data_IF_848630657958
#
_entry.id   IF_848630657958
#
_cell.length_a   1.000
_cell.length_b   1.000
_cell.length_c   1.000
_cell.angle_alpha   90.00
_cell.angle_beta   90.00
_cell.angle_gamma   90.00
#
_symmetry.space_group_name_H-M   'P 1'
#
loop_
_entity.id
_entity.type
_entity.pdbx_description
1 polymer ?
#
# COMPACT_ATOMS: atom_id res chain seq x y z
N UNK A 1 -48.17 17.77 -3.36
CA UNK A 1 -47.01 18.34 -2.92
C UNK A 1 -45.79 17.21 -1.64
N UNK A 2 -47.10 16.64 -1.36
CA UNK A 2 -46.49 15.21 -0.69
C UNK A 2 -45.25 14.65 -1.10
N UNK A 3 -45.43 13.90 -2.54
CA UNK A 3 -44.57 13.01 -3.10
C UNK A 3 -43.23 14.05 -3.67
N UNK A 4 -43.32 14.97 -3.79
CA UNK A 4 -42.39 15.90 -3.80
C UNK A 4 -41.49 15.56 -2.88
N UNK A 5 -42.02 15.94 -1.52
CA UNK A 5 -40.98 15.59 -0.48
C UNK A 5 -40.61 14.49 0.00
N UNK A 6 -41.45 13.48 -0.53
CA UNK A 6 -40.68 11.95 -0.36
C UNK A 6 -39.79 11.33 -1.12
N UNK A 7 -39.48 11.59 -2.68
CA UNK A 7 -38.70 11.69 -3.60
C UNK A 7 -37.32 12.86 -2.97
N UNK A 8 -37.38 13.65 -2.02
CA UNK A 8 -36.26 14.48 -2.02
C UNK A 8 -35.65 13.99 -0.55
N UNK A 9 -36.44 13.24 0.27
CA UNK A 9 -36.16 12.09 1.38
C UNK A 9 -35.66 10.90 1.30
N UNK A 10 -35.40 10.44 -0.31
CA UNK A 10 -35.26 9.45 -0.85
C UNK A 10 -33.96 9.34 -1.26
N UNK A 11 -33.75 10.30 -1.71
CA UNK A 11 -32.49 10.94 -2.36
C UNK A 11 -31.43 11.41 -0.77
N UNK A 12 -32.21 12.43 0.17
CA UNK A 12 -31.48 12.37 0.99
C UNK A 12 -31.00 11.41 1.65
N UNK A 13 -31.83 10.65 2.00
CA UNK A 13 -31.17 9.63 2.71
C UNK A 13 -30.07 8.64 1.73
N UNK A 14 -30.18 8.30 0.90
CA UNK A 14 -29.11 7.70 -0.45
C UNK A 14 -27.81 8.34 -0.16
N UNK A 15 -27.80 9.76 -0.66
CA UNK A 15 -26.80 10.77 0.14
C UNK A 15 -26.33 10.53 1.24
N UNK A 16 -26.90 10.65 2.28
CA UNK A 16 -26.69 10.13 3.68
C UNK A 16 -25.75 8.94 4.08
N UNK A 17 -26.46 7.85 3.13
CA UNK A 17 -25.87 6.52 3.58
C UNK A 17 -24.80 6.21 2.96
N UNK A 18 -24.69 6.65 1.14
CA UNK A 18 -23.46 6.60 0.10
C UNK A 18 -22.37 7.92 1.51
N UNK A 19 -22.53 8.61 2.04
CA UNK A 19 -21.71 9.72 2.74
C UNK A 19 -20.80 8.80 4.38
N UNK A 20 -21.86 8.31 4.91
CA UNK A 20 -21.55 7.29 5.60
C UNK A 20 -20.80 6.33 5.63
N UNK A 21 -21.29 5.67 4.32
CA UNK A 21 -20.31 4.60 3.56
C UNK A 21 -18.72 4.92 3.10
N UNK A 22 -18.60 6.14 2.97
CA UNK A 22 -17.56 6.55 2.38
C UNK A 22 -16.49 7.11 3.60
N UNK A 23 -17.38 7.14 4.43
CA UNK A 23 -16.42 7.72 5.70
C UNK A 23 -16.18 6.87 6.85
N UNK A 24 -17.20 5.36 6.52
CA UNK A 24 -16.60 4.47 7.47
C UNK A 24 -15.52 3.78 7.31
N UNK A 25 -14.87 3.46 6.19
CA UNK A 25 -13.27 3.20 6.31
C UNK A 25 -12.07 4.19 7.11
N UNK A 26 -12.16 5.34 7.11
CA UNK A 26 -11.93 6.44 7.56
C UNK A 26 -11.82 6.38 9.09
N UNK A 27 -13.05 5.75 9.65
CA UNK A 27 -12.97 5.31 11.36
C UNK A 27 -12.09 3.83 11.80
N UNK A 28 -11.64 3.44 10.92
CA UNK A 28 -10.78 2.40 11.43
C UNK A 28 -9.55 2.57 11.76
N UNK A 29 -9.02 2.75 12.94
CA UNK A 29 -7.77 3.16 12.89
C UNK A 29 -6.78 1.92 12.30
N UNK A 30 -5.99 2.45 11.33
CA UNK A 30 -4.94 1.48 10.73
C UNK A 30 -3.84 1.76 11.53
N UNK A 31 -2.59 1.30 12.16
CA UNK A 31 -1.29 1.44 12.16
C UNK A 31 -0.39 1.22 11.26
N UNK A 32 -0.25 2.80 10.72
CA UNK A 32 0.47 3.04 9.49
C UNK A 32 2.38 3.50 10.23
N UNK A 33 2.88 3.40 9.36
CA UNK A 33 4.34 4.08 9.46
C UNK A 33 4.79 4.27 7.56
N UNK A 34 5.36 5.74 7.50
CA UNK A 34 6.27 5.82 6.14
C UNK A 34 8.09 5.63 6.34
N UNK A 35 8.23 5.01 7.58
CA UNK A 35 9.89 4.74 8.11
C UNK A 35 10.10 3.51 6.95
N UNK A 36 11.58 3.94 6.99
CA UNK A 36 11.93 2.35 5.66
C UNK A 36 12.08 1.24 7.01
N UNK A 37 12.18 -0.04 6.17
CA UNK A 37 11.97 -0.98 6.88
C UNK A 37 10.62 -1.20 7.85
N UNK A 38 9.94 -0.86 7.89
CA UNK A 38 8.74 -0.77 9.27
C UNK A 38 7.57 -1.63 8.68
N UNK A 39 7.14 -2.91 9.13
CA UNK A 39 6.23 -3.70 9.17
C UNK A 39 4.93 -2.67 8.97
N UNK A 40 4.89 -1.58 9.16
CA UNK A 40 3.66 -1.01 9.12
C UNK A 40 3.69 -0.01 8.07
N UNK A 41 5.11 0.09 7.24
CA UNK A 41 5.10 0.79 6.04
C UNK A 41 5.16 0.00 4.81
N UNK A 42 3.70 0.27 4.04
CA UNK A 42 3.01 0.27 2.88
C UNK A 42 3.26 0.18 1.71
N UNK A 43 4.77 1.09 1.38
CA UNK A 43 5.37 1.79 0.29
C UNK A 43 6.52 0.89 -0.21
N UNK A 44 6.87 1.32 -0.85
CA UNK A 44 7.76 0.40 -1.55
C UNK A 44 9.00 0.23 -0.79
N UNK A 45 9.55 0.90 0.18
CA UNK A 45 10.98 0.61 1.31
C UNK A 45 10.40 -0.15 2.16
N UNK A 46 8.90 -0.38 2.72
CA UNK A 46 8.58 -0.90 3.75
C UNK A 46 8.57 -2.62 3.63
N UNK A 47 8.16 -3.30 5.10
CA UNK A 47 8.22 -4.57 5.55
C UNK A 47 6.53 -5.15 5.74
N UNK A 48 5.75 -4.38 5.17
CA UNK A 48 4.52 -4.41 5.42
C UNK A 48 3.88 -5.88 4.59
N UNK A 49 4.59 -6.21 3.09
CA UNK A 49 4.59 -7.64 2.83
C UNK A 49 4.80 -9.01 3.28
N UNK A 50 5.73 -8.59 4.15
CA UNK A 50 6.30 -9.43 4.73
C UNK A 50 5.79 -9.61 6.23
N UNK A 51 5.24 -8.92 7.04
CA UNK A 51 4.38 -8.61 7.93
C UNK A 51 3.22 -9.71 8.00
N UNK A 52 2.46 -9.72 6.19
CA UNK A 52 1.38 -9.92 5.92
C UNK A 52 1.62 -11.50 6.05
N UNK A 53 2.91 -12.39 5.17
CA UNK A 53 3.39 -13.58 5.47
C UNK A 53 3.37 -13.81 6.10
N UNK A 54 3.90 -13.86 7.05
CA UNK A 54 4.66 -14.48 8.63
C UNK A 54 3.21 -14.16 9.47
N UNK A 55 1.96 -13.68 9.36
CA UNK A 55 0.35 -13.77 9.92
C UNK A 55 0.00 -14.95 9.02
N UNK A 56 0.09 -15.35 8.22
CA UNK A 56 -0.18 -15.93 7.28
C UNK A 56 0.62 -17.98 7.59
N UNK A 57 1.60 -17.23 8.20
CA UNK A 57 2.65 -18.82 7.98
C UNK A 57 2.76 -19.44 9.84
N UNK A 58 2.76 -18.00 10.78
CA UNK A 58 3.04 -18.72 12.13
C UNK A 58 2.07 -17.47 13.10
N UNK A 59 1.38 -16.43 12.84
CA UNK A 59 0.70 -15.63 13.91
C UNK A 59 2.14 -14.48 13.91
N UNK A 60 1.21 -13.43 14.67
CA UNK A 60 1.96 -12.35 14.51
C UNK A 60 1.64 -12.33 16.72
N UNK A 61 2.68 -11.86 17.24
CA UNK A 61 2.86 -11.68 18.17
C UNK A 61 3.22 -9.62 18.13
N UNK A 62 2.14 -9.10 18.88
CA UNK A 62 2.09 -7.60 18.57
C UNK A 62 3.52 -7.22 19.53
N UNK A 63 4.23 -6.25 19.63
CA UNK A 63 5.36 -5.63 20.02
C UNK A 63 5.06 -3.95 20.48
N UNK A 64 3.91 -3.48 21.11
CA UNK A 64 3.47 -2.46 21.33
C UNK A 64 1.71 -2.62 21.84
N UNK A 65 1.64 -1.61 22.82
CA UNK A 65 0.37 -1.49 23.45
C UNK A 65 -0.05 -0.11 23.23
N UNK A 66 -1.60 -0.28 22.91
CA UNK A 66 -2.63 1.13 22.74
C UNK A 66 -2.52 1.37 24.53
N UNK A 67 -2.22 2.86 24.50
CA UNK A 67 -2.23 4.07 25.76
C UNK A 67 -3.47 4.76 25.37
N UNK A 68 -4.62 4.86 25.93
CA UNK A 68 -5.53 5.40 25.88
C UNK A 68 -5.70 6.38 26.73
N UNK A 69 -6.31 7.96 26.67
CA UNK A 69 -7.40 9.17 27.40
C UNK A 69 -8.06 8.80 27.01
N UNK A 70 -9.69 10.01 27.14
CA UNK A 70 -10.56 9.65 26.85
C UNK A 70 -10.39 10.79 25.65
N UNK A 71 -9.26 11.43 25.29
CA UNK A 71 -8.75 12.44 23.75
C UNK A 71 -8.07 11.39 22.93
N UNK A 72 -6.93 11.01 23.47
CA UNK A 72 -6.18 10.71 22.55
C UNK A 72 -5.81 9.30 22.69
N UNK A 73 -5.78 8.28 21.69
CA UNK A 73 -5.01 7.21 21.73
C UNK A 73 -3.57 6.73 21.22
N UNK A 74 -2.45 6.32 21.95
CA UNK A 74 -1.01 6.63 21.75
C UNK A 74 -0.72 4.89 21.49
N UNK A 75 0.07 4.64 20.62
CA UNK A 75 0.30 3.25 20.52
C UNK A 75 2.41 3.45 20.79
N UNK A 76 2.48 2.79 21.86
CA UNK A 76 3.67 2.66 22.44
C UNK A 76 4.50 1.19 22.31
N UNK A 77 5.41 1.54 21.60
CA UNK A 77 6.51 0.03 21.00
C UNK A 77 6.83 -0.49 22.76
N UNK A 78 6.41 -1.68 23.18
CA UNK A 78 7.37 -2.17 24.39
C UNK A 78 8.87 -2.73 24.23
N UNK A 79 9.80 -2.00 25.35
CA UNK A 79 11.33 -2.68 24.91
C UNK A 79 11.38 -4.28 25.05
N UNK A 80 12.12 -4.09 24.66
CA UNK A 80 12.60 -5.47 24.41
C UNK A 80 12.62 -6.91 26.05
N UNK A 81 12.44 -6.19 26.96
CA UNK A 81 12.40 -6.55 28.31
C UNK A 81 10.83 -7.01 28.84
N UNK A 82 10.26 -6.44 27.92
CA UNK A 82 8.58 -6.73 28.13
C UNK A 82 8.25 -7.06 27.04
N UNK A 83 8.77 -7.76 25.72
CA UNK A 83 8.74 -8.96 25.29
C UNK A 83 8.60 -10.35 25.93
N UNK A 84 7.08 -10.61 26.37
CA UNK A 84 7.25 -12.04 26.66
C UNK A 84 7.28 -13.38 26.05
N UNK A 85 8.67 -13.12 24.62
CA UNK A 85 9.83 -13.89 24.17
C UNK A 85 9.74 -15.88 25.08
N UNK A 86 8.77 -16.50 24.01
CA UNK A 86 9.10 -17.70 24.42
C UNK A 86 9.59 -18.72 23.51
N UNK A 87 10.93 -18.87 24.33
CA UNK A 87 12.33 -19.61 23.11
C UNK A 87 11.23 -20.79 22.45
N UNK A 88 10.15 -21.45 22.92
CA UNK A 88 9.98 -23.14 22.15
C UNK A 88 8.61 -22.50 21.34
N UNK A 89 8.75 -21.51 21.27
CA UNK A 89 6.72 -20.73 20.45
C UNK A 89 7.90 -19.18 19.45
N UNK A 90 8.40 -18.74 19.76
CA UNK A 90 8.76 -17.24 19.53
C UNK A 90 9.68 -17.07 18.24
N UNK A 91 9.64 -16.07 17.99
CA UNK A 91 10.95 -16.39 16.96
C UNK A 91 11.11 -14.51 16.67
N UNK A 92 12.04 -13.93 16.83
CA UNK A 92 12.28 -12.72 16.72
C UNK A 92 12.59 -11.80 15.67
N UNK A 93 12.84 -11.04 15.19
CA UNK A 93 12.70 -11.01 13.72
C UNK A 93 13.61 -9.23 13.52
N UNK A 94 14.39 -8.99 13.33
CA UNK A 94 14.66 -7.27 13.63
C UNK A 94 15.21 -6.73 12.15
N UNK A 95 14.99 -5.86 11.31
CA UNK A 95 15.03 -5.48 9.99
C UNK A 95 15.95 -4.03 10.72
N UNK A 96 16.62 -3.60 9.64
CA UNK A 96 17.45 -2.59 9.82
C UNK A 96 17.22 -1.44 10.88
N UNK A 97 17.92 -2.11 12.54
CA UNK A 97 17.74 -1.22 13.49
C UNK A 97 18.70 0.21 13.29
N UNK A 98 18.15 1.30 13.90
CA UNK A 98 18.78 2.37 13.52
C UNK A 98 19.04 3.42 15.27
N UNK A 99 18.33 2.50 16.25
CA UNK A 99 18.42 3.23 17.39
C UNK A 99 19.93 1.41 18.19
N UNK A 100 21.03 1.90 18.78
CA UNK A 100 21.21 1.26 19.74
C UNK A 100 21.24 0.10 20.70
N UNK A 101 20.82 -1.00 21.01
CA UNK A 101 20.66 -2.12 22.28
C UNK A 101 21.25 -1.55 23.30
N UNK A 102 20.46 -1.41 24.12
CA UNK A 102 21.20 -1.08 25.64
C UNK A 102 21.85 -2.67 25.89
N UNK A 103 22.36 -2.80 27.22
CA UNK A 103 22.58 -4.04 28.01
C UNK A 103 21.55 -4.93 28.22
N UNK A 104 20.37 -3.88 28.85
CA UNK A 104 19.19 -4.81 29.15
C UNK A 104 18.47 -5.23 27.97
N UNK A 105 18.36 -4.66 26.74
CA UNK A 105 18.02 -5.70 25.55
C UNK A 105 18.82 -6.21 25.11
N UNK A 106 20.57 -6.56 25.05
CA UNK A 106 21.12 -7.45 25.02
C UNK A 106 21.15 -8.74 25.84
N UNK A 107 20.52 -8.01 27.56
CA UNK A 107 20.52 -9.65 27.99
C UNK A 107 19.00 -10.21 27.66
N UNK A 108 17.98 -9.49 27.18
CA UNK A 108 16.30 -9.91 27.08
C UNK A 108 16.87 -11.13 25.78
N UNK A 109 17.40 -10.59 24.89
CA UNK A 109 17.38 -11.36 23.62
C UNK A 109 18.65 -12.88 23.75
N UNK A 110 19.62 -12.54 24.92
CA UNK A 110 20.35 -13.21 24.95
C UNK A 110 19.81 -14.48 25.48
N UNK A 111 19.08 -14.41 26.90
CA UNK A 111 18.39 -15.06 27.43
C UNK A 111 17.17 -16.10 26.35
N UNK A 112 17.02 -15.40 25.43
CA UNK A 112 15.47 -15.93 24.43
C UNK A 112 16.94 -17.07 23.90
N UNK A 113 17.70 -16.99 23.22
CA UNK A 113 18.85 -17.63 22.35
C UNK A 113 19.42 -18.52 22.75
N UNK A 114 19.88 -18.16 24.36
CA UNK A 114 19.91 -19.47 24.90
C UNK A 114 19.19 -20.26 25.39
N UNK A 115 17.60 -19.84 25.44
CA UNK A 115 16.56 -20.91 25.65
C UNK A 115 16.09 -21.76 24.72
N UNK A 116 16.55 -21.36 23.32
CA UNK A 116 16.32 -21.99 22.17
C UNK A 116 15.63 -21.53 21.38
N UNK A 117 15.52 -20.11 21.09
CA UNK A 117 14.89 -19.24 20.09
C UNK A 117 15.48 -18.59 19.03
N UNK A 118 14.92 -18.27 18.41
CA UNK A 118 15.60 -18.24 16.53
C UNK A 118 15.45 -16.38 16.90
N UNK A 119 16.54 -15.75 16.56
CA UNK A 119 16.64 -14.47 16.02
C UNK A 119 16.92 -14.86 14.31
N UNK A 120 16.52 -13.69 14.02
CA UNK A 120 16.74 -12.91 12.07
C UNK A 120 17.26 -11.73 12.82
N UNK A 121 18.37 -11.66 11.92
CA UNK A 121 19.08 -9.64 12.29
C UNK A 121 19.11 -9.86 10.57
N UNK A 122 18.65 -8.66 9.89
CA UNK A 122 18.73 -7.97 8.87
C UNK A 122 19.19 -6.61 9.01
N UNK A 123 20.75 -6.37 8.49
CA UNK A 123 21.07 -5.14 9.12
C UNK A 123 22.05 -4.84 8.05
N UNK A 124 23.01 -3.82 7.85
CA UNK A 124 23.71 -3.24 6.67
C UNK A 124 24.78 -2.05 7.25
N UNK A 125 23.90 -0.88 7.77
CA UNK A 125 24.67 0.25 8.21
C UNK A 125 24.41 0.80 9.86
N UNK A 126 23.09 0.54 9.99
CA UNK A 126 22.37 0.58 11.14
C UNK A 126 23.36 0.06 12.57
N UNK A 127 22.38 -0.67 13.78
CA UNK A 127 22.67 -0.83 15.11
C UNK A 127 23.02 -2.28 15.28
N UNK A 128 22.81 -3.39 14.41
CA UNK A 128 22.63 -4.41 14.66
C UNK A 128 23.93 -4.92 15.64
N UNK A 129 24.91 -4.21 15.24
CA UNK A 129 26.21 -4.39 15.74
C UNK A 129 26.17 -4.50 16.80
N UNK A 130 25.47 -3.43 17.56
CA UNK A 130 25.03 -2.85 19.21
C UNK A 130 24.45 -4.19 20.08
N UNK A 131 23.84 -4.72 19.12
CA UNK A 131 23.05 -6.17 19.76
C UNK A 131 24.18 -7.16 19.63
N UNK A 132 24.76 -7.40 18.56
CA UNK A 132 26.08 -8.62 18.01
C UNK A 132 26.96 -8.50 19.49
N UNK A 133 27.41 -7.61 19.49
CA UNK A 133 28.35 -7.05 21.03
C UNK A 133 28.14 -7.92 22.19
N UNK A 134 26.58 -7.84 21.83
CA UNK A 134 26.12 -8.18 23.54
C UNK A 134 25.86 -9.36 23.81
N UNK A 135 25.78 -10.37 22.52
CA UNK A 135 25.51 -11.80 22.23
C UNK A 135 26.41 -12.51 22.11
N UNK A 136 26.86 -13.66 22.63
CA UNK A 136 27.87 -14.40 22.46
C UNK A 136 28.14 -14.86 21.64
N UNK A 137 28.40 -13.98 20.61
CA UNK A 137 28.81 -14.70 18.86
C UNK A 137 29.95 -13.18 18.75
N UNK A 138 30.65 -13.94 17.68
CA UNK A 138 31.94 -12.76 17.07
C UNK A 138 31.22 -12.15 15.93
N UNK A 139 29.98 -12.84 15.37
CA UNK A 139 29.36 -12.39 13.92
C UNK A 139 29.49 -10.67 13.82
N UNK A 140 30.10 -10.16 13.30
CA UNK A 140 29.14 -8.97 13.01
C UNK A 140 29.14 -8.15 11.57
N UNK A 141 28.57 -6.88 11.52
CA UNK A 141 28.04 -6.51 10.03
C UNK A 141 29.56 -5.88 9.70
N UNK A 142 30.14 -5.58 8.92
CA UNK A 142 31.10 -4.29 7.88
C UNK A 142 30.68 -3.45 8.19
N UNK A 143 29.36 -2.94 8.01
CA UNK A 143 29.40 -1.45 8.16
C UNK A 143 29.18 -1.05 6.98
N UNK A 144 29.97 -1.32 5.61
CA UNK A 144 30.80 -0.52 4.76
C UNK A 144 29.50 -1.61 3.09
N UNK A 145 29.51 -0.30 2.24
CA UNK A 145 28.83 -0.41 0.92
C UNK A 145 29.80 -1.51 -0.09
N UNK A 146 29.11 -2.69 -0.02
CA UNK A 146 29.81 -3.99 -0.81
C UNK A 146 29.17 -3.50 -2.22
N UNK A 147 30.04 -3.49 -2.98
CA UNK A 147 29.77 -3.20 -4.32
C UNK A 147 30.11 -4.57 -5.45
N UNK A 148 29.77 -4.75 -6.25
CA UNK A 148 29.84 -6.11 -7.11
C UNK A 148 29.90 -5.86 -8.61
N UNK A 149 30.68 -6.71 -9.57
CA UNK A 149 30.44 -6.67 -11.40
C UNK A 149 29.72 -7.76 -11.75
N UNK A 150 28.74 -8.34 -10.58
CA UNK A 150 27.52 -8.82 -10.65
C UNK A 150 26.70 -8.69 -10.43
N UNK A 151 26.01 -7.68 -10.98
CA UNK A 151 24.34 -6.63 -10.72
C UNK A 151 23.91 -6.84 -11.54
N UNK A 152 22.53 -5.93 -11.49
CA UNK A 152 21.41 -5.97 -12.35
C UNK A 152 21.37 -4.45 -13.42
N UNK A 153 21.62 -3.56 -12.18
CA UNK A 153 21.94 -2.26 -12.84
C UNK A 153 22.96 -1.39 -12.73
N UNK A 154 23.78 -1.41 -11.02
CA UNK A 154 24.33 -0.97 -11.16
C UNK A 154 25.58 -1.46 -9.84
N UNK A 155 26.42 -1.86 -9.16
CA UNK A 155 27.41 -2.63 -8.54
C UNK A 155 26.80 -2.50 -7.14
N UNK A 156 26.29 -1.98 -6.26
CA UNK A 156 24.96 -1.91 -5.34
C UNK A 156 23.55 -2.41 -5.82
N UNK A 157 23.37 -2.70 -6.84
CA UNK A 157 22.29 -3.80 -7.01
C UNK A 157 23.09 -5.23 -7.29
N UNK A 158 23.81 -5.69 -6.18
CA UNK A 158 24.27 -7.16 -6.48
C UNK A 158 23.35 -7.95 -6.47
N UNK A 159 24.36 -9.15 -7.74
CA UNK A 159 23.02 -10.04 -7.94
C UNK A 159 24.32 -11.21 -7.56
N UNK A 160 23.54 -11.87 -6.44
CA UNK A 160 24.58 -13.13 -5.97
C UNK A 160 24.03 -14.29 -6.58
N UNK A 161 25.11 -15.13 -6.74
CA UNK A 161 24.65 -16.17 -7.89
C UNK A 161 25.66 -17.58 -6.37
N UNK A 162 26.25 -17.26 -5.68
CA UNK A 162 26.91 -18.03 -5.00
C UNK A 162 25.81 -18.71 -3.89
N UNK A 163 24.78 -18.71 -4.11
CA UNK A 163 24.18 -19.24 -3.28
C UNK A 163 24.36 -20.94 -2.97
N UNK A 164 24.24 -20.76 -1.60
CA UNK A 164 24.91 -22.66 -0.84
C UNK A 164 23.47 -23.23 -0.21
N UNK A 165 23.38 -24.25 -0.35
CA UNK A 165 22.16 -25.37 -0.18
C UNK A 165 22.23 -24.99 1.79
N UNK A 166 20.93 -24.77 1.85
CA UNK A 166 20.51 -24.65 3.39
C UNK A 166 18.74 -24.62 3.04
N UNK A 167 18.27 -24.78 4.58
CA UNK A 167 17.25 -25.03 4.83
C UNK A 167 16.37 -23.24 4.34
N UNK A 168 16.75 -22.58 4.25
CA UNK A 168 16.45 -21.40 3.67
C UNK A 168 17.05 -20.85 2.26
N UNK A 169 17.81 -21.63 2.11
CA UNK A 169 18.05 -21.30 0.09
C UNK A 169 17.20 -22.51 -0.85
N UNK A 170 16.62 -23.18 -0.01
CA UNK A 170 16.33 -24.46 -1.28
C UNK A 170 15.71 -23.96 -2.19
N UNK A 171 15.59 -24.27 -3.52
CA UNK A 171 15.49 -23.54 -4.82
C UNK A 171 15.90 -22.13 -4.97
N UNK A 172 16.39 -21.77 -4.29
CA UNK A 172 17.03 -20.25 -4.14
C UNK A 172 18.42 -20.23 -5.23
N UNK A 173 18.12 -20.14 -6.84
CA UNK A 173 19.98 -19.44 -7.64
C UNK A 173 20.38 -18.13 -7.08
N UNK A 174 19.39 -17.37 -7.56
CA UNK A 174 19.69 -15.89 -7.86
C UNK A 174 19.37 -15.10 -6.49
N UNK A 175 19.68 -14.10 -5.99
CA UNK A 175 19.44 -13.23 -4.72
C UNK A 175 19.82 -11.78 -5.41
N UNK A 176 19.19 -10.88 -5.42
CA UNK A 176 19.06 -9.88 -5.81
C UNK A 176 19.41 -8.50 -4.51
N UNK A 177 19.68 -7.90 -4.24
CA UNK A 177 20.63 -7.10 -3.08
C UNK A 177 20.24 -5.83 -3.78
N UNK A 178 20.40 -4.90 -2.36
CA UNK A 178 19.73 -3.66 -2.72
C UNK A 178 21.05 -2.68 -1.69
N UNK A 179 21.79 -2.00 -2.17
CA UNK A 179 22.68 -1.37 -1.07
C UNK A 179 23.23 -2.34 0.05
N UNK A 180 24.23 -3.66 0.01
CA UNK A 180 24.49 -4.75 0.72
C UNK A 180 25.27 -4.15 1.81
N UNK A 181 25.80 -3.91 2.56
CA UNK A 181 26.82 -4.69 3.48
C UNK A 181 27.36 -6.07 3.47
N UNK A 182 28.29 -6.18 4.01
CA UNK A 182 28.80 -7.57 4.69
C UNK A 182 28.79 -8.35 5.81
N UNK A 183 29.01 -9.83 5.92
CA UNK A 183 29.21 -10.35 7.19
C UNK A 183 30.70 -10.21 7.70
N UNK A 184 31.21 -10.43 9.06
CA UNK A 184 32.41 -11.14 9.26
C UNK A 184 31.56 -12.27 10.23
N UNK A 185 31.64 -13.10 9.86
CA UNK A 185 31.09 -14.24 10.97
C UNK A 185 31.96 -14.53 11.53
N UNK A 186 31.25 -15.17 12.63
CA UNK A 186 31.98 -16.51 13.34
C UNK A 186 32.62 -17.61 12.90
N UNK A 187 33.99 -18.25 13.56
CA UNK A 187 33.93 -19.53 13.30
C UNK A 187 32.97 -20.67 13.00
N UNK A 188 32.02 -20.39 13.51
CA UNK A 188 31.50 -21.67 13.67
C UNK A 188 29.59 -21.12 12.82
N UNK A 189 29.63 -20.04 12.13
CA UNK A 189 28.69 -19.70 11.17
C UNK A 189 29.38 -20.57 10.02
N UNK A 190 27.89 -21.34 9.48
CA UNK A 190 27.84 -21.72 8.18
C UNK A 190 27.21 -20.01 7.25
N UNK A 191 28.18 -20.14 6.78
CA UNK A 191 27.53 -18.85 5.54
C UNK A 191 27.04 -19.65 4.59
N UNK A 192 25.73 -18.97 4.35
CA UNK A 192 24.93 -19.71 2.56
C UNK A 192 24.58 -18.52 1.94
N UNK A 193 25.06 -17.54 1.63
CA UNK A 193 25.28 -16.45 0.21
C UNK A 193 26.55 -16.07 0.16
N UNK A 194 27.36 -15.97 -0.70
CA UNK A 194 28.53 -14.85 -0.74
C UNK A 194 28.33 -14.18 -2.14
N UNK A 195 28.95 -13.10 -1.85
CA UNK A 195 28.86 -12.02 -3.08
C UNK A 195 29.99 -12.40 -4.16
N UNK A 196 30.35 -11.98 -5.19
CA UNK A 196 31.16 -12.59 -6.06
C UNK A 196 32.79 -12.42 -5.76
N UNK A 197 33.63 -13.08 -6.40
CA UNK A 197 35.03 -12.71 -6.63
C UNK A 197 35.31 -11.16 -6.55
N UNK A 198 35.02 -11.07 -7.41
CA UNK A 198 35.37 -9.94 -8.06
C UNK A 198 34.27 -8.35 -7.36
N UNK A 199 33.70 -8.56 -6.08
CA UNK A 199 33.00 -7.52 -5.26
C UNK A 199 34.16 -6.80 -4.12
N UNK A 200 34.09 -6.05 -4.21
CA UNK A 200 34.79 -4.96 -2.91
C UNK A 200 34.39 -3.73 -1.99
N UNK A 201 34.83 -3.40 -0.89
CA UNK A 201 33.84 -2.96 -0.04
C UNK A 201 34.15 -1.35 -0.30
N UNK A 202 33.39 -0.47 -0.28
CA UNK A 202 33.42 0.89 -0.83
C UNK A 202 34.21 1.82 0.34
N UNK A 203 35.63 2.17 0.42
CA UNK A 203 36.00 2.94 1.68
C UNK A 203 35.96 4.19 1.24
N UNK A 204 36.15 4.99 -0.16
CA UNK A 204 35.76 6.55 -0.58
C UNK A 204 34.96 6.43 -1.40
N UNK A 205 33.71 7.00 -1.30
CA UNK A 205 32.39 6.95 -2.17
C UNK A 205 32.92 7.60 -3.83
N UNK A 206 33.76 6.63 -4.85
CA UNK A 206 33.78 7.46 -5.79
C UNK A 206 33.41 6.50 -6.94
N UNK A 207 32.64 5.51 -6.60
CA UNK A 207 32.45 4.60 -7.50
C UNK A 207 33.72 3.35 -8.07
N UNK A 208 34.86 3.64 -7.92
CA UNK A 208 36.35 3.32 -8.50
C UNK A 208 36.60 2.14 -7.41
N UNK A 209 37.35 1.16 -7.39
CA UNK A 209 37.91 0.64 -7.30
C UNK A 209 39.40 0.69 -6.77
N UNK A 210 39.95 0.96 -5.55
CA UNK A 210 41.29 1.75 -5.07
C UNK A 210 42.04 0.55 -4.56
N UNK A 211 43.81 0.94 -4.66
CA UNK A 211 44.35 -0.10 -4.08
C UNK A 211 44.65 -0.36 -2.93
N UNK A 212 43.89 -1.70 -2.40
CA UNK A 212 44.61 -1.83 -0.39
C UNK A 212 42.89 -2.00 -0.53
N UNK A 213 41.86 -1.93 -1.36
CA UNK A 213 40.45 -2.50 -0.89
C UNK A 213 40.65 -3.68 -0.66
N UNK A 214 39.52 -4.03 0.19
CA UNK A 214 39.29 -5.46 0.32
C UNK A 214 38.29 -6.67 -0.84
N UNK A 215 38.62 -7.55 -0.70
CA UNK A 215 38.34 -7.96 -2.24
C UNK A 215 37.45 -9.17 -1.73
N UNK A 216 35.78 -9.80 -2.08
CA UNK A 216 35.10 -10.50 -1.96
C UNK A 216 36.16 -11.83 -2.59
N UNK A 217 35.48 -12.94 -2.06
CA UNK A 217 34.18 -13.20 -1.66
C UNK A 217 33.35 -12.85 -0.34
N UNK A 218 32.77 -11.85 -0.26
CA UNK A 218 32.17 -11.37 1.07
C UNK A 218 31.21 -12.23 1.71
N UNK A 219 30.80 -12.85 2.86
CA UNK A 219 29.60 -13.43 3.26
C UNK A 219 28.51 -12.73 3.47
N UNK A 220 27.31 -13.07 2.97
CA UNK A 220 26.11 -11.97 3.37
C UNK A 220 25.08 -12.65 3.87
N UNK A 221 25.19 -13.81 4.06
CA UNK A 221 23.96 -14.87 4.63
C UNK A 221 24.62 -15.74 5.70
N UNK A 222 24.41 -15.52 7.13
CA UNK A 222 24.77 -16.78 7.77
C UNK A 222 24.12 -16.93 8.72
N UNK A 223 24.29 -18.49 9.07
CA UNK A 223 23.54 -19.03 10.39
C UNK A 223 24.60 -19.40 11.31
N UNK A 224 23.93 -18.94 12.25
CA UNK A 224 24.94 -19.60 13.71
C UNK A 224 24.34 -19.94 14.89
N UNK A 225 24.57 -20.99 15.75
CA UNK A 225 24.12 -21.43 16.85
C UNK A 225 24.73 -20.73 17.90
N UNK A 226 23.83 -20.23 18.60
CA UNK A 226 24.19 -19.34 19.81
C UNK A 226 23.78 -19.85 21.06
N UNK A 227 24.26 -20.56 22.24
CA UNK A 227 23.80 -21.01 22.97
C UNK A 227 23.50 -22.13 22.56
N UNK A 228 21.53 -22.74 22.74
CA UNK A 228 20.77 -23.52 22.09
C UNK A 228 19.88 -22.87 20.93
N UNK A 229 19.88 -22.02 21.24
CA UNK A 229 19.57 -21.34 20.09
C UNK A 229 20.08 -20.81 18.25
N UNK A 230 19.31 -20.28 17.81
CA UNK A 230 19.56 -19.95 15.92
C UNK A 230 19.36 -18.53 15.61
N UNK A 231 21.02 -18.18 15.43
CA UNK A 231 20.96 -16.95 14.53
C UNK A 231 21.25 -16.75 12.97
N UNK A 232 20.28 -15.89 12.59
CA UNK A 232 20.09 -15.53 10.84
C UNK A 232 20.59 -14.34 11.16
N UNK A 233 22.15 -13.72 10.56
CA UNK A 233 22.21 -13.18 9.93
C UNK A 233 22.03 -12.66 8.18
N UNK A 234 21.45 -11.25 7.90
CA UNK A 234 21.35 -10.85 6.54
C UNK A 234 21.95 -9.44 6.11
N UNK A 235 22.94 -9.60 5.33
CA UNK A 235 23.48 -8.25 5.06
C UNK A 235 23.09 -6.86 4.37
N UNK A 236 21.70 -7.23 4.10
CA UNK A 236 21.28 -6.17 3.40
C UNK A 236 19.55 -6.32 4.01
N UNK A 237 18.78 -5.37 4.57
CA UNK A 237 17.17 -5.89 5.17
C UNK A 237 16.45 -5.12 3.61
N UNK A 238 17.13 -4.64 3.16
CA UNK A 238 16.50 -3.69 1.54
C UNK A 238 15.82 -5.31 0.60
N UNK A 239 16.92 -6.38 0.54
CA UNK A 239 15.93 -7.50 0.83
C UNK A 239 14.10 -8.01 0.66
N UNK A 240 14.17 -8.00 2.09
CA UNK A 240 12.74 -7.81 2.46
C UNK A 240 11.49 -7.01 2.47
N UNK A 241 12.15 -5.79 1.56
CA UNK A 241 11.36 -4.52 1.76
C UNK A 241 10.51 -5.12 0.51
N UNK A 242 9.11 -4.45 0.53
CA UNK A 242 7.87 -4.77 -0.36
C UNK A 242 8.58 -4.95 -2.12
N UNK A 243 9.50 -3.93 -2.59
CA UNK A 243 9.94 -3.95 -4.13
C UNK A 243 11.05 -5.08 -4.06
N UNK A 244 12.09 -5.19 -3.51
CA UNK A 244 12.47 -6.55 -3.81
C UNK A 244 12.53 -7.31 -3.75
N UNK A 245 11.19 -8.00 -2.53
CA UNK A 245 10.81 -9.53 -2.54
C UNK A 245 10.58 -10.12 -4.15
N UNK A 246 9.82 -9.08 -4.80
CA UNK A 246 9.59 -9.25 -6.29
C UNK A 246 10.71 -9.30 -7.24
N UNK A 247 11.99 -9.65 -6.72
CA UNK A 247 12.87 -9.16 -7.85
C UNK A 247 13.93 -10.77 -7.55
N UNK A 248 14.16 -11.22 -8.84
CA UNK A 248 14.67 -12.41 -8.76
C UNK A 248 14.62 -13.30 -8.06
N UNK A 249 15.02 -14.54 -7.40
CA UNK A 249 14.52 -15.64 -6.42
C UNK A 249 14.42 -14.87 -5.03
N UNK A 250 14.65 -13.55 -4.82
CA UNK A 250 14.26 -13.57 -3.25
C UNK A 250 12.60 -13.52 -2.74
N UNK A 251 11.79 -14.10 -3.49
CA UNK A 251 10.44 -14.17 -2.93
C UNK A 251 10.77 -15.56 -2.98
N UNK A 252 11.10 -16.83 -3.60
CA UNK A 252 11.41 -18.20 -3.00
C UNK A 252 12.12 -18.12 -1.21
N UNK A 253 13.61 -17.17 -1.22
CA UNK A 253 14.26 -17.00 -0.08
C UNK A 253 13.54 -16.69 0.66
N UNK A 254 12.64 -15.91 0.66
CA UNK A 254 11.51 -15.19 2.05
C UNK A 254 10.42 -16.12 1.91
N UNK A 255 10.06 -17.31 1.42
CA UNK A 255 9.32 -18.11 1.72
C UNK A 255 9.58 -19.45 2.49
N UNK A 256 10.94 -19.62 2.09
CA UNK A 256 11.91 -20.68 2.84
C UNK A 256 12.50 -19.99 3.94
N UNK A 257 12.65 -19.07 4.48
CA UNK A 257 12.82 -18.40 5.15
C UNK A 257 11.54 -18.32 6.61
N UNK A 258 10.83 -17.64 5.63
CA UNK A 258 9.33 -18.19 6.67
C UNK A 258 8.72 -18.87 6.97
N UNK A 259 9.05 -19.85 5.73
CA UNK A 259 8.29 -21.29 6.96
C UNK A 259 9.39 -21.85 7.93
N UNK A 260 10.97 -21.74 7.59
CA UNK A 260 12.07 -22.28 8.12
C UNK A 260 11.28 -21.48 10.05
N UNK A 261 11.23 -19.96 10.11
CA UNK A 261 11.20 -19.75 10.82
C UNK A 261 9.94 -19.76 12.13
N UNK A 262 8.57 -19.57 11.31
CA UNK A 262 7.49 -20.00 11.77
C UNK A 262 6.78 -21.64 11.76
N UNK A 263 7.52 -22.62 11.43
CA UNK A 263 7.61 -24.20 11.14
C UNK A 263 7.19 -24.49 12.87
N UNK A 264 6.42 -25.32 12.75
CA UNK A 264 5.67 -25.78 13.87
C UNK A 264 4.62 -25.08 14.81
N UNK A 265 4.51 -23.71 14.12
CA UNK A 265 3.15 -23.26 14.83
C UNK A 265 4.00 -21.99 15.51
N UNK A 266 5.14 -21.23 15.24
CA UNK A 266 6.15 -20.02 15.99
C UNK A 266 5.61 -18.69 15.46
N UNK A 267 5.10 -18.12 16.86
CA UNK A 267 4.64 -16.51 16.52
C UNK A 267 6.15 -15.93 15.99
N UNK A 268 5.80 -14.71 15.40
CA UNK A 268 7.11 -13.70 14.94
C UNK A 268 6.34 -12.30 15.44
N UNK A 269 7.34 -12.06 16.03
CA UNK A 269 7.74 -10.69 17.02
C UNK A 269 8.53 -10.25 16.21
N UNK A 270 8.27 -8.81 15.63
CA UNK A 270 8.91 -8.05 15.11
C UNK A 270 9.61 -6.56 15.58
N UNK A 271 10.79 -6.44 15.63
CA UNK A 271 11.47 -5.07 16.42
C UNK A 271 11.18 -3.97 15.67
N UNK A 272 10.24 -2.85 16.50
CA UNK A 272 9.70 -1.84 15.83
C UNK A 272 10.24 -0.86 16.93
N UNK A 273 10.75 -1.48 17.89
CA UNK A 273 11.42 -0.05 18.96
C UNK A 273 12.44 0.60 18.87
N UNK A 274 13.64 -0.27 18.35
CA UNK A 274 15.22 -0.07 17.63
C UNK A 274 14.78 0.69 16.24
N UNK A 275 13.70 1.51 16.29
CA UNK A 275 13.48 2.42 15.28
C UNK A 275 13.49 4.28 15.47
N UNK A 276 13.62 4.77 14.53
CA UNK A 276 14.24 6.07 14.69
C UNK A 276 13.15 6.75 15.08
N UNK A 277 11.83 6.48 14.29
CA UNK A 277 10.45 6.59 14.77
C UNK A 277 9.61 5.62 15.07
N UNK A 278 9.84 5.36 16.39
CA UNK A 278 9.01 4.78 17.78
C UNK A 278 7.28 4.89 17.69
N UNK A 279 7.28 5.44 16.83
CA UNK A 279 5.84 6.02 17.25
C UNK A 279 4.83 5.77 16.03
N UNK A 280 4.73 4.79 15.67
CA UNK A 280 2.88 4.34 15.11
C UNK A 280 2.02 5.42 15.05
N UNK A 281 1.27 5.76 14.29
CA UNK A 281 0.35 6.73 14.07
C UNK A 281 1.04 8.31 13.95
N UNK A 282 0.67 8.47 12.41
CA UNK A 282 -0.21 9.47 12.44
C UNK A 282 -1.80 8.75 12.67
N UNK A 283 -2.15 9.07 13.99
CA UNK A 283 -3.87 9.00 14.11
C UNK A 283 -4.36 9.94 13.03
N UNK A 284 -4.68 10.03 12.07
CA UNK A 284 -5.16 10.56 11.04
C UNK A 284 -6.44 11.34 11.95
N UNK A 285 -6.09 12.72 12.26
CA UNK A 285 -6.95 13.27 13.39
C UNK A 285 -8.34 13.69 13.10
N UNK A 286 -8.45 12.60 11.70
CA UNK A 286 -9.86 13.02 11.26
C UNK A 286 -10.59 12.22 11.73
N UNK A 287 -10.99 11.35 12.75
CA UNK A 287 -12.24 10.61 13.72
C UNK A 287 -12.22 11.31 14.87
N UNK A 288 -10.64 11.65 15.60
CA UNK A 288 -10.96 12.46 17.04
C UNK A 288 -11.83 14.26 16.55
N UNK A 289 -11.03 14.68 15.60
CA UNK A 289 -11.48 16.14 15.26
C UNK A 289 -12.87 16.11 14.72
N UNK A 290 -13.14 14.98 13.97
CA UNK A 290 -14.90 15.00 13.15
C UNK A 290 -15.94 14.55 14.65
N UNK A 291 -15.37 13.39 15.75
CA UNK A 291 -16.50 13.59 17.09
C UNK A 291 -15.87 14.09 18.11
N UNK A 292 -15.14 15.31 17.99
CA UNK A 292 -15.08 16.62 18.37
C UNK A 292 -16.08 17.43 18.42
N UNK A 293 -16.60 18.30 19.95
CA UNK A 293 -17.56 19.43 19.24
C UNK A 293 -17.45 20.25 18.45
N UNK A 294 -16.35 20.46 18.08
CA UNK A 294 -16.41 21.57 17.05
C UNK A 294 -15.53 21.21 15.62
N UNK A 295 -15.12 20.09 15.39
CA UNK A 295 -14.50 19.26 13.98
C UNK A 295 -15.17 18.77 13.44
N UNK A 296 -14.72 19.64 12.19
CA UNK A 296 -15.20 18.56 10.83
C UNK A 296 -16.83 18.17 10.50
N UNK A 297 -18.25 18.08 11.39
CA UNK A 297 -19.02 17.92 10.86
C UNK A 297 -19.41 18.45 9.93
N UNK A 298 -19.43 19.78 10.27
CA UNK A 298 -19.49 21.07 8.90
C UNK A 298 -19.40 20.74 7.84
N UNK A 299 -18.30 19.96 7.30
CA UNK A 299 -17.93 20.02 5.65
C UNK A 299 -19.23 18.66 4.95
N UNK A 300 -19.49 17.33 5.45
CA UNK A 300 -20.40 16.72 5.03
C UNK A 300 -22.06 17.07 5.43
N UNK A 301 -21.60 18.09 6.21
CA UNK A 301 -23.31 18.57 6.59
C UNK A 301 -23.59 19.94 5.93
N UNK A 302 -22.69 20.45 5.17
CA UNK A 302 -22.58 21.37 4.23
C UNK A 302 -22.86 20.98 3.09
N UNK A 303 -22.12 19.65 2.61
CA UNK A 303 -22.44 19.41 1.14
C UNK A 303 -23.61 18.32 1.41
N UNK A 304 -24.23 17.87 2.18
CA UNK A 304 -25.15 17.56 1.99
C UNK A 304 -26.60 18.51 1.84
N UNK A 305 -26.33 19.95 2.66
CA UNK A 305 -27.02 20.77 2.74
C UNK A 305 -26.84 21.71 1.42
N UNK A 306 -25.70 22.10 0.56
CA UNK A 306 -25.89 22.61 -0.78
C UNK A 306 -26.27 21.60 -1.79
N UNK A 307 -25.97 20.08 -1.47
CA UNK A 307 -26.49 19.09 -2.24
C UNK A 307 -27.92 19.28 -2.39
N UNK A 308 -28.53 19.51 -1.02
CA UNK A 308 -30.29 19.55 -1.28
C UNK A 308 -30.59 21.45 -1.85
N UNK A 309 -29.88 21.95 -1.62
CA UNK A 309 -30.00 23.24 -2.17
C UNK A 309 -29.83 23.70 -3.78
N UNK A 310 -29.20 22.95 -4.32
CA UNK A 310 -28.75 22.55 -5.67
C UNK A 310 -30.15 22.14 -6.30
N UNK A 311 -30.07 20.96 -5.71
CA UNK A 311 -31.21 20.25 -6.52
C UNK A 311 -32.76 20.18 -6.09
N UNK A 312 -32.58 21.17 -5.26
CA UNK A 312 -34.45 21.92 -5.18
C UNK A 312 -33.87 23.31 -6.07
N UNK A 313 -32.60 23.74 -6.54
CA UNK A 313 -32.64 24.92 -7.33
C UNK A 313 -32.98 24.60 -8.85
N UNK A 314 -32.92 23.23 -9.16
CA UNK A 314 -32.73 22.75 -10.39
C UNK A 314 -34.37 22.27 -10.31
N UNK A 315 -35.27 21.42 -9.59
CA UNK A 315 -35.97 21.70 -9.87
C UNK A 315 -37.15 22.44 -9.63
N UNK A 316 -36.97 23.88 -9.37
CA UNK A 316 -38.16 24.85 -9.20
C UNK A 316 -37.90 25.21 -10.79
N UNK A 317 -36.37 25.79 -11.24
CA UNK A 317 -36.46 25.73 -12.61
C UNK A 317 -37.04 25.31 -13.81
N UNK A 318 -36.81 24.04 -13.64
CA UNK A 318 -37.58 22.92 -14.60
C UNK A 318 -39.10 23.40 -14.72
N UNK A 319 -39.68 23.21 -13.90
CA UNK A 319 -40.89 23.69 -13.15
C UNK A 319 -41.83 25.05 -13.85
N UNK A 320 -41.14 25.74 -13.40
CA UNK A 320 -40.97 27.42 -14.50
C UNK A 320 -41.36 27.77 -15.56
N UNK A 321 -40.40 26.55 -16.51
CA UNK A 321 -40.06 26.18 -17.74
C UNK A 321 -41.10 25.22 -18.31
N UNK A 322 -41.72 24.29 -17.76
CA UNK A 322 -42.95 23.61 -18.08
C UNK A 322 -44.32 24.16 -17.61
N UNK A 323 -44.44 25.14 -16.66
CA UNK A 323 -45.48 26.25 -16.49
C UNK A 323 -45.84 27.57 -17.45
N UNK A 324 -44.53 27.88 -18.07
CA UNK A 324 -44.66 28.30 -19.08
C UNK A 324 -45.01 28.01 -20.38
N UNK A 325 -44.38 26.77 -20.82
CA UNK A 325 -44.57 26.05 -22.15
C UNK A 325 -46.57 25.59 -21.66
N UNK A 326 -46.94 25.29 -20.49
CA UNK A 326 -48.48 24.87 -20.39
C UNK A 326 -48.84 26.00 -20.50
N UNK A 327 -48.46 27.33 -20.04
CA UNK A 327 -49.35 28.80 -19.91
C UNK A 327 -49.73 29.17 -21.59
N UNK A 328 -48.55 28.74 -22.67
CA UNK A 328 -48.21 28.94 -24.26
C UNK A 328 -49.46 27.95 -24.73
N UNK A 329 -49.69 26.73 -24.07
CA UNK A 329 -51.00 25.75 -24.31
C UNK A 329 -51.88 26.23 -24.65
N UNK A 330 -52.11 26.44 -22.94
CA UNK A 330 -53.31 26.82 -22.52
C UNK A 330 -54.18 28.39 -23.45
N UNK A 331 -53.14 29.13 -23.30
CA UNK A 331 -53.84 30.27 -24.07
C UNK A 331 -54.22 29.89 -26.31
N UNK A 332 -53.41 28.94 -26.25
CA UNK A 332 -53.31 28.22 -28.18
C UNK A 332 -54.93 27.75 -27.93
N UNK A 333 -55.44 27.25 -26.81
CA UNK A 333 -56.59 26.37 -26.74
C UNK A 333 -58.18 26.89 -27.32
N UNK A 334 -58.44 28.42 -27.57
CA UNK A 334 -59.61 28.95 -27.80
C UNK A 334 -59.44 28.85 -29.79
N UNK A 335 -60.46 28.39 -30.73
CA UNK A 335 -60.21 28.07 -31.79
C UNK A 335 -60.84 29.17 -32.73
N UNK A 336 -59.81 28.96 -34.19
CA UNK A 336 -60.68 29.55 -35.44
C UNK A 336 -59.93 28.74 -36.02
N UNK A 337 -60.27 28.65 -37.58
CA UNK A 337 -60.75 27.57 -38.37
C UNK A 337 -58.89 27.10 -39.55
N UNK A 338 -58.99 26.03 -39.81
CA UNK A 338 -58.09 25.46 -41.19
C UNK A 338 -58.30 26.61 -42.24
N UNK A 339 -57.16 27.68 -42.26
CA UNK A 339 -57.03 27.97 -43.32
C UNK A 339 -55.92 27.27 -44.16
N UNK A 340 -56.45 26.53 -45.53
CA UNK A 340 -54.95 25.97 -46.44
C UNK A 340 -54.23 27.25 -46.67
N UNK A 341 -53.34 27.17 -46.27
CA UNK A 341 -51.82 28.39 -46.92
C UNK A 341 -51.22 27.31 -47.77
N UNK A 342 -51.41 28.12 -49.02
CA UNK A 342 -50.41 27.82 -50.23
C UNK A 342 -48.76 28.43 -50.04
N UNK A 343 -48.48 27.01 -49.85
CA UNK A 343 -46.76 27.18 -49.40
C UNK A 343 -45.76 28.29 -50.20
N UNK A 344 -46.58 28.52 -51.53
CA UNK A 344 -45.55 29.31 -52.34
C UNK A 344 -46.44 31.07 -52.15
N UNK A 345 -46.99 31.02 -51.19
CA UNK A 345 -47.21 32.33 -51.55
C UNK A 345 -46.47 34.04 -51.51
N UNK A 346 -45.27 33.56 -50.35
CA UNK A 346 -44.65 34.47 -50.13
C UNK A 346 -43.09 34.37 -51.16
N UNK A 347 -42.83 33.61 -51.68
CA UNK A 347 -42.22 33.44 -52.98
C UNK A 347 -42.30 34.78 -54.62
N UNK A 348 -40.98 35.57 -54.12
CA UNK A 348 -40.95 36.23 -55.67
C UNK A 348 -40.77 35.61 -56.94
N UNK A 349 -41.13 36.71 -58.20
CA UNK A 349 -41.64 35.55 -59.32
C UNK A 349 -40.33 34.84 -59.79
N UNK A 350 -39.44 34.68 -59.47
CA UNK A 350 -38.58 34.28 -60.22
C UNK A 350 -37.92 32.70 -59.24
N UNK A 351 -38.02 33.12 -57.71
CA UNK A 351 -37.73 31.75 -57.21
C UNK A 351 -39.26 31.01 -56.78
N UNK A 352 -40.12 31.42 -57.27
CA UNK A 352 -41.51 30.81 -57.45
C UNK A 352 -41.00 29.99 -58.99
N UNK A 353 -40.79 30.21 -59.53
CA UNK A 353 -40.79 29.40 -60.72
C UNK A 353 -39.94 28.35 -60.74
N UNK A 354 -38.48 28.73 -60.17
CA UNK A 354 -37.15 27.60 -59.41
C UNK A 354 -38.34 26.40 -59.04
N UNK A 355 -38.93 26.84 -57.60
CA UNK A 355 -39.76 26.14 -56.24
C UNK A 355 -40.92 25.33 -57.22
N UNK A 356 -41.59 25.22 -58.40
CA UNK A 356 -42.72 24.90 -58.84
C UNK A 356 -41.80 23.88 -59.67
N UNK A 357 -40.70 24.08 -60.60
CA UNK A 357 -40.05 23.01 -61.10
C UNK A 357 -39.58 21.75 -59.84
N UNK A 358 -38.85 22.50 -58.95
CA UNK A 358 -38.11 21.43 -58.20
C UNK A 358 -39.41 20.25 -57.68
N UNK A 359 -40.62 21.14 -57.42
CA UNK A 359 -41.75 19.96 -57.02
C UNK A 359 -42.28 19.05 -57.79
N UNK A 360 -42.28 19.42 -59.28
CA UNK A 360 -42.84 18.59 -60.53
C UNK A 360 -41.66 17.18 -60.39
N UNK A 361 -40.48 17.75 -60.56
CA UNK A 361 -39.77 16.86 -60.37
C UNK A 361 -39.46 15.71 -58.84
N UNK A 362 -39.38 16.16 -57.86
CA UNK A 362 -39.95 15.24 -56.46
C UNK A 362 -41.07 14.96 -56.53
N UNK A 363 -42.25 15.13 -57.18
CA UNK A 363 -43.10 14.23 -57.78
C UNK A 363 -43.78 13.19 -58.46
N UNK A 364 -42.61 12.94 -59.49
CA UNK A 364 -41.74 12.01 -60.09
C UNK A 364 -40.97 10.73 -60.04
N UNK A 365 -40.99 10.82 -58.42
CA UNK A 365 -39.96 10.11 -57.72
C UNK A 365 -40.09 9.09 -56.42
N UNK A 366 -41.56 9.96 -56.44
CA UNK A 366 -42.18 8.88 -54.96
C UNK A 366 -42.95 8.07 -55.50
N UNK A 367 -42.81 6.65 -55.07
CA UNK A 367 -43.21 5.30 -55.24
C UNK A 367 -44.82 5.31 -54.10
N UNK A 368 -45.53 4.76 -54.16
CA UNK A 368 -46.63 4.64 -53.29
C UNK A 368 -46.63 3.77 -52.39
N UNK A 369 -47.17 4.34 -51.35
CA UNK A 369 -47.07 3.66 -50.01
C UNK A 369 -48.65 3.11 -49.86
N UNK A 370 -48.54 1.39 -49.54
CA UNK A 370 -49.37 0.81 -48.87
C UNK A 370 -48.59 -0.97 -48.34
N UNK A 371 -48.86 -1.17 -47.52
CA UNK A 371 -50.45 -1.13 -46.19
C UNK A 371 -49.89 -1.68 -45.44
N UNK A 372 -50.32 -1.13 -44.07
CA UNK A 372 -51.43 -1.53 -43.45
C UNK A 372 -51.42 -3.11 -42.66
N UNK A 373 -51.77 -3.20 -41.43
CA UNK A 373 -52.31 -4.23 -40.63
C UNK A 373 -51.95 -5.64 -40.44
N UNK A 374 -52.30 -5.46 -38.93
CA UNK A 374 -52.75 -6.85 -38.56
C UNK A 374 -51.31 -8.06 -38.13
N UNK A 375 -51.60 -8.57 -36.71
CA UNK A 375 -52.46 -8.93 -35.97
C UNK A 375 -51.97 -9.41 -34.82
N UNK A 376 -52.90 -8.56 -33.69
CA UNK A 376 -52.75 -9.35 -31.96
C UNK A 376 -53.22 -10.74 -32.18
N UNK A 377 -52.41 -11.94 -31.44
CA UNK A 377 -52.54 -12.67 -30.63
C UNK A 377 -51.52 -13.25 -29.23
#
# INVERSE_FOLDING_TARGET
MMERVRVIYVYAMVIGLATLLMTLPMAVPAVTSDEDFSIYNTSWNGCSSLAVKSYRFGGLKPTFTVRGTTSSLEIVQLPPKEWDLDPGRDVLIIIGPNRPFTDADGKAISEFLEGGGILFLADDFGEGNSLLSRLNTSTRFSGRLALDLSFSKKGEFMMVSDVRPSVITDNVSFLLLNYPSTLMPSPHASVVAYSSPTSWLEVERNEKMDPGEARGPFPLIAIERVGRGILITLSDPSLLITQMIEKADNSIFVHNLMEYLTGGGRRVLFDEYHRQYSSPLTFSSTLATALSPGGGTLLPALLLLLGAAYVGRVHIKGMELIGKILERFIRGGEEEPREQVDPLQDLSGDERTEAEEILQELESLSPPDNEEEKVKQ
#
